data_IF_214277917018
#
_entry.id   IF_214277917018
#
_cell.length_a   1.000
_cell.length_b   1.000
_cell.length_c   1.000
_cell.angle_alpha   90.00
_cell.angle_beta   90.00
_cell.angle_gamma   90.00
#
_symmetry.space_group_name_H-M   'P 1'
#
loop_
_entity.id
_entity.type
_entity.pdbx_description
1 polymer ?
#
# COMPACT_ATOMS: atom_id res chain seq x y z
N UNK A 1 55.66 -43.85 -12.66
CA UNK A 1 55.05 -42.38 -12.17
C UNK A 1 54.15 -41.67 -13.42
N UNK A 2 52.95 -42.22 -13.05
CA UNK A 2 51.68 -41.90 -14.38
C UNK A 2 51.09 -40.09 -14.04
N UNK A 3 51.44 -39.45 -15.10
CA UNK A 3 50.31 -38.01 -15.20
C UNK A 3 48.80 -38.13 -15.08
N UNK A 4 48.35 -38.30 -14.30
CA UNK A 4 46.96 -37.63 -14.08
C UNK A 4 46.68 -36.49 -15.11
N UNK A 5 45.78 -36.65 -16.12
CA UNK A 5 45.45 -35.88 -17.57
C UNK A 5 44.16 -35.31 -16.57
N UNK A 6 44.09 -33.16 -16.14
CA UNK A 6 42.99 -32.92 -16.16
C UNK A 6 42.26 -32.69 -17.40
N UNK A 7 40.77 -32.98 -16.85
CA UNK A 7 39.69 -32.57 -17.97
C UNK A 7 39.35 -31.68 -17.86
N UNK A 8 39.54 -30.73 -18.52
CA UNK A 8 38.76 -29.12 -18.98
C UNK A 8 37.46 -29.31 -19.05
N UNK A 9 36.43 -29.16 -18.22
CA UNK A 9 35.64 -28.91 -18.56
C UNK A 9 35.36 -27.65 -19.52
N UNK A 10 34.37 -28.09 -20.81
CA UNK A 10 33.92 -26.86 -21.69
C UNK A 10 33.55 -25.44 -21.25
N UNK A 11 33.80 -24.77 -21.87
CA UNK A 11 33.06 -23.13 -21.34
C UNK A 11 31.44 -23.38 -21.49
N UNK A 12 30.77 -23.04 -20.77
CA UNK A 12 29.28 -23.02 -20.99
C UNK A 12 28.33 -22.09 -22.59
N UNK A 13 27.67 -22.78 -22.75
CA UNK A 13 26.77 -22.55 -24.36
C UNK A 13 26.48 -20.96 -23.85
N UNK A 14 26.76 -20.27 -24.71
CA UNK A 14 26.35 -18.42 -24.85
C UNK A 14 24.89 -18.62 -24.77
N UNK A 15 24.37 -19.59 -25.93
CA UNK A 15 22.72 -19.58 -26.30
C UNK A 15 21.65 -20.45 -25.36
N UNK A 16 22.11 -21.15 -24.60
CA UNK A 16 21.29 -21.13 -23.43
C UNK A 16 20.79 -20.49 -22.41
N UNK A 17 19.62 -19.73 -23.10
CA UNK A 17 19.17 -18.76 -21.65
C UNK A 17 17.86 -19.63 -21.44
N UNK A 18 18.53 -19.64 -20.09
CA UNK A 18 18.16 -20.76 -19.01
C UNK A 18 16.50 -19.46 -18.44
N UNK A 19 15.35 -20.14 -18.96
CA UNK A 19 14.37 -19.08 -18.17
C UNK A 19 14.90 -18.14 -16.84
N UNK A 20 15.02 -17.15 -17.08
CA UNK A 20 15.17 -16.19 -15.97
C UNK A 20 13.89 -16.37 -14.81
N UNK A 21 14.65 -16.61 -13.65
CA UNK A 21 13.66 -16.91 -12.48
C UNK A 21 12.96 -15.80 -12.20
N UNK A 22 11.53 -16.04 -11.70
CA UNK A 22 10.71 -15.07 -11.79
C UNK A 22 11.35 -13.51 -10.60
N UNK A 23 10.83 -12.64 -10.61
CA UNK A 23 11.01 -11.19 -10.33
C UNK A 23 11.24 -11.69 -8.38
N UNK A 24 11.52 -11.71 -7.39
CA UNK A 24 10.76 -11.16 -6.14
C UNK A 24 10.69 -9.98 -6.39
N UNK A 25 8.75 -10.07 -5.64
CA UNK A 25 8.27 -8.43 -5.76
C UNK A 25 7.95 -8.72 -4.71
N UNK A 26 7.63 -7.23 -3.61
CA UNK A 26 7.05 -6.91 -3.34
C UNK A 26 5.75 -5.81 -2.92
N UNK A 27 4.44 -5.84 -3.24
CA UNK A 27 3.58 -5.04 -2.91
C UNK A 27 3.44 -4.03 -1.81
N UNK A 28 3.44 -2.50 -2.17
CA UNK A 28 3.32 -1.83 -0.93
C UNK A 28 1.55 -1.01 -1.22
N UNK A 29 0.64 -0.92 -0.94
CA UNK A 29 -0.42 0.24 -0.72
C UNK A 29 -0.76 0.94 0.28
N UNK A 30 -0.51 2.10 -0.43
CA UNK A 30 -0.82 3.84 -0.09
C UNK A 30 -2.46 3.35 0.35
N UNK A 31 -2.57 4.07 1.79
CA UNK A 31 -3.75 4.21 1.81
C UNK A 31 -4.60 5.54 1.44
N UNK A 32 -6.11 5.38 1.15
CA UNK A 32 -6.99 6.43 0.83
C UNK A 32 -8.26 6.40 0.88
N UNK A 33 -8.80 5.48 2.28
CA UNK A 33 -10.07 5.77 1.86
C UNK A 33 -10.66 4.96 0.81
N UNK A 34 -11.90 5.25 0.05
CA UNK A 34 -12.44 4.61 -0.79
C UNK A 34 -11.97 4.52 -2.56
N UNK A 35 -10.95 5.56 -2.15
CA UNK A 35 -9.93 5.63 -3.21
C UNK A 35 -8.74 4.15 -3.36
N UNK A 36 -8.79 3.72 -2.35
CA UNK A 36 -8.50 2.33 -2.93
C UNK A 36 -8.71 1.06 -3.50
N UNK A 37 -10.68 1.46 -3.49
CA UNK A 37 -10.93 0.42 -4.53
C UNK A 37 -9.93 0.84 -6.02
N UNK A 38 -9.25 1.33 -6.50
CA UNK A 38 -8.07 1.47 -7.50
C UNK A 38 -6.76 0.86 -7.28
N UNK A 39 -6.50 0.63 -5.79
CA UNK A 39 -5.74 -0.49 -5.49
C UNK A 39 -6.18 -2.00 -5.30
N UNK A 40 -7.36 -2.05 -5.01
CA UNK A 40 -8.27 -3.38 -5.79
C UNK A 40 -7.98 -4.18 -7.05
N UNK A 41 -8.38 -3.01 -7.74
CA UNK A 41 -8.70 -3.28 -9.37
C UNK A 41 -6.92 -3.56 -10.05
N UNK A 42 -6.10 -2.90 -9.56
CA UNK A 42 -4.50 -3.36 -9.33
C UNK A 42 -4.34 -4.47 -9.15
N UNK A 43 -4.52 -4.76 -7.96
CA UNK A 43 -4.28 -6.70 -7.14
C UNK A 43 -5.00 -7.42 -8.47
N UNK A 44 -6.08 -6.86 -8.42
CA UNK A 44 -7.18 -7.89 -8.90
C UNK A 44 -6.78 -8.48 -10.60
N UNK A 45 -5.83 -7.26 -11.10
CA UNK A 45 -5.26 -7.64 -12.45
C UNK A 45 -3.84 -8.17 -12.22
N UNK A 46 -2.96 -7.68 -11.59
CA UNK A 46 -1.46 -8.37 -11.24
C UNK A 46 -1.79 -10.27 -10.84
N UNK A 47 -3.00 -10.20 -10.11
CA UNK A 47 -3.08 -11.68 -9.57
C UNK A 47 -4.27 -12.49 -10.63
N UNK A 48 -3.88 -11.76 -11.97
CA UNK A 48 -4.77 -12.85 -12.97
C UNK A 48 -3.56 -13.53 -13.55
N UNK A 49 -4.60 -14.84 -14.44
CA UNK A 49 -3.93 -15.76 -15.05
C UNK A 49 -2.48 -14.93 -15.56
N UNK A 50 -3.07 -14.09 -16.83
CA UNK A 50 -1.55 -13.26 -17.72
C UNK A 50 -0.92 -12.40 -16.75
N UNK A 51 -1.08 -12.62 -15.69
CA UNK A 51 0.16 -11.47 -14.97
C UNK A 51 0.81 -12.43 -13.84
N UNK A 52 0.03 -13.34 -13.16
CA UNK A 52 1.02 -13.57 -11.96
C UNK A 52 2.08 -14.68 -11.82
N UNK A 53 2.01 -15.02 -12.76
CA UNK A 53 3.25 -16.05 -13.01
C UNK A 53 4.48 -14.95 -13.65
N UNK A 54 4.35 -13.80 -13.64
CA UNK A 54 5.33 -13.04 -14.04
C UNK A 54 6.54 -12.93 -12.78
N UNK A 55 5.99 -12.73 -12.47
CA UNK A 55 6.70 -12.65 -10.80
C UNK A 55 5.98 -13.40 -9.73
N UNK A 56 6.84 -13.43 -8.33
CA UNK A 56 6.71 -14.16 -6.94
C UNK A 56 6.73 -12.90 -6.18
N UNK A 57 5.45 -12.72 -5.94
CA UNK A 57 4.76 -12.43 -4.62
C UNK A 57 5.72 -12.81 -3.28
N UNK A 58 6.66 -11.98 -3.02
CA UNK A 58 6.93 -12.13 -2.19
C UNK A 58 6.05 -11.81 -0.62
N UNK A 59 5.91 -10.61 -0.54
CA UNK A 59 4.63 -10.21 0.07
C UNK A 59 4.33 -8.60 0.10
N UNK A 60 3.26 -8.33 0.59
CA UNK A 60 2.37 -6.92 0.51
C UNK A 60 1.79 -6.35 1.82
N UNK A 61 2.31 -5.40 1.58
CA UNK A 61 2.04 -3.79 2.93
C UNK A 61 0.89 -2.96 2.57
N UNK A 62 -0.17 -2.62 3.45
CA UNK A 62 -0.67 -1.16 3.02
C UNK A 62 -0.73 -0.68 4.47
N UNK A 63 -1.90 0.30 4.62
CA UNK A 63 -2.11 1.50 5.36
C UNK A 63 -3.66 1.30 5.26
N UNK A 64 -4.59 1.93 5.98
CA UNK A 64 -5.79 2.24 5.57
C UNK A 64 -6.36 1.52 5.27
N UNK A 65 -7.32 2.14 4.25
CA UNK A 65 -8.12 0.94 2.49
C UNK A 65 -7.12 0.50 1.88
N UNK A 66 -5.13 0.83 2.20
CA UNK A 66 -4.66 -0.15 1.15
C UNK A 66 -4.05 -1.29 2.12
N UNK A 67 -4.54 -1.25 3.55
CA UNK A 67 -4.51 -2.34 4.38
C UNK A 67 -5.29 -3.16 4.28
N UNK A 68 -6.66 -2.74 4.17
CA UNK A 68 -7.73 -3.61 3.81
C UNK A 68 -7.49 -4.14 2.15
N UNK A 69 -7.24 -3.80 1.09
CA UNK A 69 -7.06 -4.29 0.09
C UNK A 69 -6.01 -5.75 0.32
N UNK A 70 -4.53 -4.94 0.75
CA UNK A 70 -3.55 -6.08 1.16
C UNK A 70 -3.67 -7.09 2.48
N UNK A 71 -4.60 -7.23 2.80
CA UNK A 71 -5.58 -7.80 3.76
C UNK A 71 -6.29 -8.55 3.04
N UNK A 72 -6.92 -8.67 2.16
CA UNK A 72 -8.11 -9.38 1.38
C UNK A 72 -7.12 -9.99 0.64
N UNK A 73 -6.45 -9.68 -0.23
CA UNK A 73 -5.32 -10.22 -1.57
C UNK A 73 -4.81 -11.48 -0.50
N UNK A 74 -4.22 -11.33 0.45
CA UNK A 74 -3.24 -11.92 1.28
C UNK A 74 -4.36 -13.21 1.83
N UNK A 75 -5.49 -12.96 2.34
CA UNK A 75 -6.18 -13.70 3.31
C UNK A 75 -6.51 -14.89 1.81
N UNK A 76 -7.13 -14.44 0.75
CA UNK A 76 -7.29 -15.29 -0.80
C UNK A 76 -6.36 -15.78 -1.00
N UNK A 77 -5.22 -15.17 -1.16
CA UNK A 77 -3.83 -16.02 -1.66
C UNK A 77 -3.51 -17.10 -0.21
N UNK A 78 -3.35 -16.95 0.56
CA UNK A 78 -3.34 -17.91 1.79
C UNK A 78 -4.58 -19.23 2.14
N UNK A 79 -6.06 -18.76 1.76
CA UNK A 79 -6.82 -19.50 1.64
C UNK A 79 -7.36 -20.34 -0.04
N UNK A 80 -7.34 -19.78 -0.49
CA UNK A 80 -8.26 -20.18 -2.06
C UNK A 80 -6.88 -19.85 -3.16
N UNK A 81 -6.56 -19.05 -2.98
CA UNK A 81 -4.67 -18.90 -4.20
C UNK A 81 -5.39 -17.36 -4.97
N UNK A 82 -5.09 -17.67 -6.18
CA UNK A 82 -4.85 -15.67 -6.50
C UNK A 82 -6.87 -15.61 -7.13
N UNK A 83 -7.51 -17.00 -7.29
CA UNK A 83 -8.93 -15.82 -7.50
C UNK A 83 -9.78 -16.38 -6.38
N UNK A 84 -9.72 -16.58 -5.59
CA UNK A 84 -9.76 -16.36 -4.06
C UNK A 84 -9.48 -15.29 -3.52
N UNK A 85 -8.36 -14.60 -3.35
CA UNK A 85 -8.18 -13.46 -3.73
C UNK A 85 -8.78 -12.07 -4.55
N UNK A 86 -9.12 -12.45 -5.63
CA UNK A 86 -9.61 -11.49 -6.68
C UNK A 86 -11.11 -11.55 -6.36
N UNK A 87 -11.65 -12.65 -5.93
CA UNK A 87 -13.16 -12.27 -5.57
C UNK A 87 -13.31 -11.81 -3.90
N UNK A 88 -12.45 -12.00 -3.09
CA UNK A 88 -12.99 -11.18 -2.19
C UNK A 88 -12.27 -9.82 -2.12
N UNK A 89 -11.39 -9.06 -2.93
CA UNK A 89 -11.15 -7.51 -3.68
C UNK A 89 -12.31 -7.18 -3.95
N UNK A 90 -13.00 -7.86 -4.86
CA UNK A 90 -14.67 -7.57 -5.92
C UNK A 90 -15.29 -7.28 -4.95
N UNK A 91 -15.64 -8.75 -4.09
CA UNK A 91 -17.08 -8.92 -3.09
C UNK A 91 -16.79 -7.70 -2.23
N UNK A 92 -15.69 -7.02 -1.45
CA UNK A 92 -15.28 -6.24 -0.50
C UNK A 92 -16.12 -5.12 -1.23
N UNK A 93 -15.67 -4.88 -2.14
CA UNK A 93 -15.95 -3.44 -3.01
C UNK A 93 -17.12 -3.35 -3.54
N UNK A 94 -17.41 -4.15 -3.72
CA UNK A 94 -19.32 -4.66 -4.34
C UNK A 94 -20.14 -4.16 -3.28
N UNK A 95 -19.43 -4.64 -1.80
CA UNK A 95 -20.48 -4.61 -1.14
C UNK A 95 -20.46 -2.87 -0.13
N UNK A 96 -19.13 -2.58 0.05
CA UNK A 96 -19.06 -1.24 0.37
C UNK A 96 -20.09 -0.17 -0.91
N UNK A 97 -20.36 -0.47 -1.56
CA UNK A 97 -21.34 0.64 -2.09
C UNK A 97 -22.80 0.62 -1.78
N UNK A 98 -22.70 1.94 -1.63
CA UNK A 98 -24.17 2.81 -1.01
C UNK A 98 -25.33 2.52 -2.33
N UNK A 99 -25.12 1.54 -2.38
CA UNK A 99 -27.13 0.86 -3.49
C UNK A 99 -27.88 1.24 -3.10
N UNK A 100 -28.32 0.73 -1.89
CA UNK A 100 -29.54 1.04 -1.38
C UNK A 100 -29.94 2.33 -1.08
N UNK A 101 -31.53 2.68 -1.55
CA UNK A 101 -32.16 4.23 -1.35
C UNK A 101 -31.57 4.85 -0.15
N UNK A 102 -31.31 3.81 1.14
CA UNK A 102 -31.01 4.48 2.83
C UNK A 102 -29.45 4.90 2.82
N UNK A 103 -28.86 4.16 2.07
CA UNK A 103 -27.36 3.64 2.01
C UNK A 103 -27.00 5.01 0.96
N UNK A 104 -27.83 5.32 -0.53
CA UNK A 104 -27.77 6.80 -0.94
C UNK A 104 -27.52 7.53 -0.53
N UNK A 105 -29.09 7.59 -0.02
CA UNK A 105 -29.26 9.09 0.43
C UNK A 105 -28.31 9.42 1.54
N UNK A 106 -27.80 8.53 2.69
CA UNK A 106 -26.89 8.60 3.62
C UNK A 106 -25.23 9.32 3.04
N UNK A 107 -25.03 8.51 1.85
CA UNK A 107 -23.74 8.75 1.27
C UNK A 107 -23.29 10.44 1.13
N UNK A 108 -24.91 10.60 -0.26
CA UNK A 108 -25.13 11.76 -0.52
C UNK A 108 -25.24 13.34 0.03
N UNK A 109 -25.52 12.59 1.86
CA UNK A 109 -25.60 13.83 2.80
C UNK A 109 -24.63 13.99 3.65
N UNK A 110 -23.45 12.32 3.68
CA UNK A 110 -22.18 12.77 4.28
C UNK A 110 -21.46 13.91 3.41
N UNK A 111 -21.63 13.22 2.13
CA UNK A 111 -20.64 14.09 1.08
C UNK A 111 -21.11 15.36 1.57
N UNK A 112 -22.05 15.72 0.92
CA UNK A 112 -22.23 17.34 0.94
C UNK A 112 -22.55 18.29 2.48
N UNK A 113 -22.53 17.50 3.32
CA UNK A 113 -21.67 17.45 4.93
C UNK A 113 -20.23 18.16 4.85
N UNK A 114 -19.08 16.99 4.19
CA UNK A 114 -18.02 17.33 4.10
C UNK A 114 -17.15 18.21 3.01
N UNK A 115 -18.23 18.70 2.04
CA UNK A 115 -17.53 19.48 1.11
C UNK A 115 -18.24 20.96 1.53
N UNK A 116 -18.63 21.17 3.21
CA UNK A 116 -19.15 22.69 2.83
C UNK A 116 -18.07 23.24 3.46
N UNK A 117 -17.53 25.25 3.31
CA UNK A 117 -16.51 25.57 3.58
C UNK A 117 -16.53 25.78 4.94
N UNK A 118 -17.14 25.40 6.13
CA UNK A 118 -17.43 25.37 7.14
C UNK A 118 -17.19 24.07 7.64
N UNK A 119 -16.29 23.65 8.77
CA UNK A 119 -16.30 22.14 9.25
C UNK A 119 -16.48 22.35 10.82
N UNK A 120 -17.68 21.42 11.11
CA UNK A 120 -17.59 21.25 12.61
C UNK A 120 -17.22 19.62 12.69
N UNK A 121 -16.07 19.66 13.25
CA UNK A 121 -15.53 18.62 13.76
C UNK A 121 -15.89 18.11 14.93
N UNK A 122 -16.80 16.91 15.05
CA UNK A 122 -17.36 16.20 16.06
C UNK A 122 -16.96 14.78 16.57
N UNK A 123 -15.65 15.10 17.80
CA UNK A 123 -15.42 13.58 18.65
C UNK A 123 -16.22 12.62 18.56
N UNK A 124 -15.71 11.81 17.38
CA UNK A 124 -16.38 10.34 17.93
C UNK A 124 -16.88 9.72 19.19
N UNK A 125 -16.07 10.34 20.13
CA UNK A 125 -16.63 10.13 21.57
C UNK A 125 -17.92 10.83 22.00
N UNK A 126 -18.11 11.67 22.01
CA UNK A 126 -19.38 12.41 21.91
C UNK A 126 -21.20 12.00 21.18
N UNK A 127 -20.58 11.36 19.68
CA UNK A 127 -21.42 11.36 18.84
C UNK A 127 -20.84 9.41 17.79
N UNK A 128 -21.74 8.71 18.47
CA UNK A 128 -21.21 7.14 18.30
C UNK A 128 -22.02 7.21 17.09
N UNK A 129 -20.98 7.02 15.91
CA UNK A 129 -21.80 6.67 14.66
C UNK A 129 -21.71 5.02 14.22
N UNK A 130 -21.02 4.08 14.49
CA UNK A 130 -20.86 3.06 14.57
C UNK A 130 -20.23 2.21 13.46
N UNK A 131 -18.95 3.19 12.74
CA UNK A 131 -19.09 2.80 11.65
C UNK A 131 -18.05 1.93 11.91
N UNK A 132 -16.93 1.47 13.18
CA UNK A 132 -16.32 0.30 13.48
C UNK A 132 -16.78 -0.87 13.49
N UNK A 133 -17.99 -0.98 13.88
CA UNK A 133 -18.78 -2.26 13.60
C UNK A 133 -18.82 -2.48 12.72
N UNK A 134 -19.54 -1.64 11.36
CA UNK A 134 -20.21 -1.65 10.58
C UNK A 134 -18.88 -2.27 9.51
N UNK A 135 -17.52 -1.73 9.61
CA UNK A 135 -16.46 -2.00 8.92
C UNK A 135 -16.04 -3.72 9.49
N UNK A 136 -16.13 -3.81 10.69
CA UNK A 136 -15.64 -5.13 11.30
C UNK A 136 -16.70 -5.97 10.93
N UNK A 137 -17.70 -5.70 10.66
CA UNK A 137 -18.49 -7.27 9.78
C UNK A 137 -18.40 -7.35 8.70
N UNK A 138 -17.79 -6.27 7.56
CA UNK A 138 -17.44 -6.34 6.45
C UNK A 138 -16.29 -7.01 6.17
N UNK A 139 -15.04 -6.47 6.82
CA UNK A 139 -13.93 -7.47 7.02
C UNK A 139 -14.15 -9.06 7.49
N UNK A 140 -15.25 -9.38 8.56
CA UNK A 140 -15.30 -10.33 9.38
C UNK A 140 -16.32 -11.56 7.92
N UNK A 141 -16.76 -10.86 6.88
CA UNK A 141 -17.59 -11.84 5.67
C UNK A 141 -16.44 -11.85 4.76
N UNK A 142 -15.37 -11.08 4.39
CA UNK A 142 -14.32 -10.98 3.68
C UNK A 142 -13.09 -11.56 3.76
N UNK A 143 -12.76 -11.71 4.65
CA UNK A 143 -11.35 -11.82 5.74
C UNK A 143 -11.49 -13.37 5.87
N UNK A 144 -12.32 -13.76 6.35
CA UNK A 144 -12.60 -15.12 7.58
C UNK A 144 -10.85 -15.69 7.82
N UNK A 145 -10.33 -14.84 8.90
CA UNK A 145 -9.14 -14.62 9.43
C UNK A 145 -9.00 -16.43 10.30
N UNK A 146 -10.05 -16.38 10.83
CA UNK A 146 -10.04 -17.75 11.15
C UNK A 146 -9.69 -19.27 10.41
N UNK A 147 -10.07 -18.82 9.39
CA UNK A 147 -10.03 -19.81 8.05
C UNK A 147 -8.44 -20.18 7.61
N UNK A 148 -7.93 -19.32 7.56
CA UNK A 148 -6.20 -19.09 7.30
C UNK A 148 -5.54 -20.27 7.68
N UNK A 149 -6.38 -20.64 9.07
CA UNK A 149 -5.15 -21.49 9.31
C UNK A 149 -3.95 -21.37 10.20
N UNK A 150 -3.18 -21.98 10.00
CA UNK A 150 -1.79 -21.95 11.11
C UNK A 150 -0.96 -20.94 10.69
N UNK A 151 0.27 -20.85 11.87
CA UNK A 151 1.04 -19.32 11.41
C UNK A 151 1.96 -20.03 10.12
N UNK A 152 1.77 -20.80 10.05
CA UNK A 152 2.66 -21.50 8.68
C UNK A 152 2.54 -20.76 7.45
N UNK A 153 0.63 -20.97 6.79
CA UNK A 153 0.09 -20.58 5.99
C UNK A 153 -0.06 -19.07 5.38
N UNK A 154 0.09 -18.23 6.97
CA UNK A 154 -0.27 -16.53 6.84
C UNK A 154 1.12 -16.05 6.71
N UNK A 155 2.84 -16.60 6.39
CA UNK A 155 4.03 -16.68 6.22
C UNK A 155 4.27 -16.12 4.55
N UNK A 156 3.43 -16.71 4.06
CA UNK A 156 3.88 -16.43 2.52
C UNK A 156 2.38 -16.61 1.53
N UNK A 157 2.35 -15.23 0.96
CA UNK A 157 3.06 -13.97 0.97
C UNK A 157 3.77 -13.67 2.27
N UNK A 158 3.88 -12.93 2.74
CA UNK A 158 3.94 -11.81 3.88
C UNK A 158 3.19 -10.67 3.82
N UNK A 159 2.36 -10.57 4.90
CA UNK A 159 1.35 -9.22 5.13
C UNK A 159 2.04 -8.00 6.13
N UNK A 160 2.26 -6.72 5.77
CA UNK A 160 2.68 -6.04 7.05
C UNK A 160 1.34 -4.83 7.04
N UNK A 161 0.61 -4.87 7.69
CA UNK A 161 -0.23 -3.78 8.19
C UNK A 161 0.07 -2.66 8.84
N UNK A 162 -0.14 -1.58 8.23
CA UNK A 162 0.70 -0.12 8.97
C UNK A 162 -0.55 0.85 10.54
N UNK A 163 -0.48 1.30 11.35
CA UNK A 163 -1.22 1.96 12.01
C UNK A 163 -0.04 2.81 12.44
N UNK A 164 -0.54 3.78 13.27
CA UNK A 164 0.01 4.29 14.14
C UNK A 164 -0.65 5.01 16.10
N UNK A 165 0.15 4.66 16.68
CA UNK A 165 -0.01 4.89 18.02
C UNK A 165 -0.27 6.28 18.77
N UNK A 166 -1.06 6.32 19.03
CA UNK A 166 -1.78 8.07 18.97
C UNK A 166 -1.14 8.84 20.22
N UNK A 167 -0.68 7.84 21.59
CA UNK A 167 -0.06 7.99 22.65
C UNK A 167 1.14 8.54 22.34
N UNK A 168 2.23 7.36 21.92
CA UNK A 168 3.41 8.23 21.58
C UNK A 168 4.14 8.58 20.28
N UNK A 169 3.22 8.13 19.22
CA UNK A 169 3.28 8.68 17.33
C UNK A 169 4.02 7.64 17.02
N UNK A 170 4.44 6.74 17.46
CA UNK A 170 4.98 5.35 16.88
C UNK A 170 4.59 4.72 16.03
N UNK A 171 5.25 3.99 15.06
CA UNK A 171 4.96 3.57 14.13
C UNK A 171 4.40 2.00 14.46
N UNK A 172 3.03 1.63 14.26
CA UNK A 172 2.69 0.13 14.68
C UNK A 172 2.60 -0.91 13.25
N UNK A 173 3.58 -1.74 13.28
CA UNK A 173 3.10 -2.67 12.22
C UNK A 173 2.75 -4.27 12.52
N UNK A 174 1.76 -4.48 12.01
CA UNK A 174 1.31 -5.73 12.35
C UNK A 174 1.62 -6.87 11.48
N UNK A 175 1.91 -8.15 11.72
CA UNK A 175 2.42 -9.09 10.55
C UNK A 175 1.03 -9.99 10.61
N UNK A 176 1.21 -10.46 9.26
CA UNK A 176 0.09 -11.28 8.66
C UNK A 176 0.17 -12.86 9.39
N UNK A 177 1.06 -13.29 9.98
CA UNK A 177 1.49 -14.51 11.25
C UNK A 177 -0.11 -14.34 12.52
N UNK A 178 0.15 -12.91 12.80
CA UNK A 178 -0.95 -12.83 14.20
C UNK A 178 -1.87 -11.49 13.99
N UNK A 179 -2.25 -11.32 12.65
CA UNK A 179 -2.81 -10.25 12.79
C UNK A 179 -4.32 -10.58 12.86
N UNK A 180 -5.50 -9.49 13.62
CA UNK A 180 -6.72 -9.90 13.80
C UNK A 180 -7.08 -8.57 13.72
N UNK A 181 -8.56 -8.47 13.39
CA UNK A 181 -9.69 -7.49 13.11
C UNK A 181 -9.07 -6.04 13.91
N UNK A 182 -9.36 -6.06 14.94
CA UNK A 182 -8.57 -4.76 15.87
C UNK A 182 -7.15 -4.21 15.13
N UNK A 183 -6.59 -4.64 14.83
CA UNK A 183 -5.18 -4.38 14.32
C UNK A 183 -5.71 -3.63 12.72
N UNK A 184 -6.82 -4.15 11.73
CA UNK A 184 -6.95 -3.77 10.56
C UNK A 184 -7.76 -2.31 10.96
N UNK A 185 -8.41 -2.81 12.07
CA UNK A 185 -9.70 -1.81 12.30
C UNK A 185 -8.94 -0.50 12.86
N UNK A 186 -7.90 -0.28 13.55
CA UNK A 186 -7.03 0.38 14.19
C UNK A 186 -6.33 1.02 12.81
N UNK A 187 -5.58 0.57 12.03
CA UNK A 187 -5.16 0.54 10.45
C UNK A 187 -6.20 1.52 9.78
N UNK A 188 -7.49 1.33 9.58
CA UNK A 188 -8.33 2.38 8.80
C UNK A 188 -8.88 3.61 9.54
N UNK A 189 -8.44 3.38 11.24
CA UNK A 189 -9.24 4.46 12.10
C UNK A 189 -8.77 5.95 11.66
N UNK A 190 -9.52 6.46 10.79
CA UNK A 190 -9.65 7.80 10.58
C UNK A 190 -10.05 8.58 11.57
N UNK A 191 -8.92 9.62 11.95
CA UNK A 191 -9.40 11.01 13.25
C UNK A 191 -10.48 11.50 12.57
N UNK A 192 -11.59 11.78 13.90
CA UNK A 192 -13.08 12.23 13.61
C UNK A 192 -14.24 11.56 13.28
N UNK A 193 -14.07 10.17 12.27
CA UNK A 193 -14.80 9.31 11.72
C UNK A 193 -14.84 7.68 12.44
N UNK A 194 -13.45 7.13 13.54
CA UNK A 194 -13.69 6.90 14.22
C UNK A 194 -13.20 6.85 15.64
N UNK A 195 -13.56 5.94 16.32
CA UNK A 195 -12.69 6.10 18.05
C UNK A 195 -11.23 5.37 17.83
N UNK A 196 -10.18 6.23 18.97
CA UNK A 196 -9.32 5.35 18.62
C UNK A 196 -9.55 3.69 19.13
N UNK A 197 -8.80 2.54 18.36
CA UNK A 197 -8.44 1.02 18.61
C UNK A 197 -8.05 1.14 19.80
N UNK A 198 -8.46 0.20 21.06
CA UNK A 198 -7.00 -0.33 21.68
C UNK A 198 -7.37 -2.20 21.12
N UNK A 199 -5.66 -1.95 21.02
CA UNK A 199 -4.98 -3.52 20.53
C UNK A 199 -3.65 -3.50 21.50
N UNK A 200 -3.61 -4.80 21.78
CA UNK A 200 -2.39 -5.50 22.24
C UNK A 200 -1.66 -4.02 23.11
N UNK A 201 -1.99 -3.32 24.09
CA UNK A 201 -1.47 -2.33 24.90
C UNK A 201 -1.37 -1.00 24.17
N UNK A 202 -1.47 -1.19 22.93
CA UNK A 202 -1.57 0.29 22.18
C UNK A 202 -2.98 1.26 21.52
N UNK A 203 -2.95 2.60 21.48
CA UNK A 203 -4.11 3.22 21.53
C UNK A 203 -3.96 3.27 19.47
N UNK A 204 -4.67 3.04 18.81
CA UNK A 204 -4.55 3.24 17.38
C UNK A 204 -5.69 4.10 16.49
N UNK A 205 -4.36 4.98 16.09
CA UNK A 205 -5.19 5.96 14.52
C UNK A 205 -4.33 4.99 13.57
N UNK A 206 -5.51 5.76 12.03
CA UNK A 206 -4.72 5.47 10.84
C UNK A 206 -3.03 5.42 10.52
N UNK A 207 -2.89 4.61 9.89
CA UNK A 207 -1.11 4.67 9.42
C UNK A 207 -0.38 6.27 9.00
N UNK A 208 -1.38 6.76 7.95
CA UNK A 208 -1.13 7.90 7.52
C UNK A 208 -0.16 9.11 7.93
N UNK A 209 -0.14 9.03 9.54
CA UNK A 209 0.88 9.67 10.59
C UNK A 209 2.02 9.52 10.76
N UNK A 210 2.28 8.11 10.39
CA UNK A 210 4.13 6.92 10.76
C UNK A 210 4.22 6.33 10.24
N UNK A 211 3.14 5.79 8.71
CA UNK A 211 4.25 4.57 7.98
C UNK A 211 2.22 4.87 7.30
N UNK A 212 2.67 5.00 5.89
CA UNK A 212 2.17 4.76 4.60
C UNK A 212 2.81 4.32 3.13
N UNK A 213 2.90 3.09 2.85
CA UNK A 213 2.61 2.05 3.12
C UNK A 213 4.07 1.25 3.89
N UNK A 214 3.75 -0.20 4.80
CA UNK A 214 4.71 -0.42 5.46
C UNK A 214 6.10 -0.86 4.86
N UNK A 215 7.07 0.32 4.12
CA UNK A 215 8.30 -0.52 2.54
C UNK A 215 9.30 -1.28 3.77
N UNK A 216 9.30 -0.49 5.08
CA UNK A 216 11.22 -1.48 5.45
C UNK A 216 10.64 -2.64 5.73
N UNK A 217 9.75 -2.82 6.42
CA UNK A 217 9.36 -4.37 6.66
C UNK A 217 9.31 -5.05 5.34
N UNK A 218 8.69 -4.59 4.19
CA UNK A 218 8.89 -5.65 2.89
C UNK A 218 10.10 -5.68 2.33
N UNK A 219 11.41 -5.18 2.64
CA UNK A 219 12.58 -5.15 2.43
C UNK A 219 13.58 -5.85 3.15
N UNK A 220 13.02 -6.21 4.33
CA UNK A 220 13.17 -7.70 5.04
C UNK A 220 13.14 -8.90 4.38
N UNK A 221 12.40 -9.04 3.39
CA UNK A 221 11.81 -10.34 2.47
C UNK A 221 13.17 -10.72 0.98
N UNK A 222 14.10 -9.69 1.12
CA UNK A 222 15.34 -9.75 0.12
C UNK A 222 14.37 -9.88 -1.33
N UNK A 223 13.74 -8.74 -1.68
CA UNK A 223 12.79 -8.22 -2.79
C UNK A 223 13.84 -7.82 -4.01
N UNK A 224 13.51 -8.29 -5.46
CA UNK A 224 14.27 -7.75 -6.37
C UNK A 224 13.65 -6.70 -7.00
N UNK A 225 12.23 -6.60 -6.80
CA UNK A 225 11.62 -5.36 -6.98
C UNK A 225 10.86 -4.99 -5.71
N UNK A 226 10.41 -3.21 -5.82
CA UNK A 226 9.25 -2.83 -4.58
C UNK A 226 8.14 -2.21 -5.61
N UNK A 227 7.08 -2.56 -5.82
CA UNK A 227 5.82 -2.26 -6.62
C UNK A 227 5.02 -1.34 -5.57
N UNK A 228 5.30 -0.05 -5.55
CA UNK A 228 3.95 0.97 -5.16
C UNK A 228 2.95 1.56 -5.44
N UNK A 229 1.95 0.99 -4.97
CA UNK A 229 0.37 1.56 -5.55
C UNK A 229 0.07 3.25 -4.50
N UNK A 230 0.21 4.14 -5.42
CA UNK A 230 0.45 5.53 -4.87
C UNK A 230 -0.88 5.82 -5.19
N UNK A 231 -1.94 6.25 -4.17
CA UNK A 231 -2.90 6.67 -4.23
C UNK A 231 -2.70 8.35 -4.11
N UNK A 232 -2.56 8.92 -3.37
CA UNK A 232 -2.14 10.86 -3.18
C UNK A 232 -1.40 10.77 -4.01
N UNK A 233 -1.63 11.86 -4.98
CA UNK A 233 -1.34 12.49 -5.74
C UNK A 233 0.17 13.46 -4.71
N UNK A 234 1.12 13.13 -6.13
CA UNK A 234 2.68 14.29 -5.49
C UNK A 234 2.58 15.54 -5.59
N UNK A 235 2.39 15.88 -6.53
CA UNK A 235 2.11 17.31 -7.28
C UNK A 235 0.80 17.44 -7.50
N UNK A 236 0.23 18.99 -7.55
CA UNK A 236 -1.19 19.25 -7.93
C UNK A 236 -0.49 20.62 -8.91
N UNK A 237 -1.63 21.04 -9.75
CA UNK A 237 -0.96 21.82 -10.48
C UNK A 237 -2.10 23.16 -10.27
N UNK A 238 -2.98 23.64 -9.48
CA UNK A 238 -3.21 24.63 -8.86
C UNK A 238 -3.15 24.96 -7.30
N UNK A 239 -2.88 25.82 -6.64
CA UNK A 239 -3.01 26.20 -5.59
C UNK A 239 -4.06 25.87 -4.76
N UNK A 240 -4.19 25.72 -3.88
CA UNK A 240 -5.30 25.24 -3.02
C UNK A 240 -6.11 26.36 -2.05
N UNK A 241 -6.69 27.04 -2.52
CA UNK A 241 -7.73 28.79 -2.24
C UNK A 241 -8.89 27.95 -1.17
N UNK A 242 -9.66 27.04 -1.40
CA UNK A 242 -10.71 26.40 -0.23
C UNK A 242 -10.46 26.11 0.66
N UNK A 243 -10.98 25.75 1.49
CA UNK A 243 -10.48 25.04 2.54
C UNK A 243 -10.89 23.74 2.30
N UNK A 244 -11.78 22.80 1.99
CA UNK A 244 -11.77 21.62 0.94
C UNK A 244 -10.38 21.26 0.47
N UNK A 245 -9.98 22.09 -0.50
CA UNK A 245 -8.58 21.76 -1.11
C UNK A 245 -7.25 22.00 0.14
N UNK A 246 -7.43 22.66 0.55
CA UNK A 246 -6.34 22.69 1.50
C UNK A 246 -6.19 21.37 3.07
N UNK A 247 -7.49 21.14 3.34
CA UNK A 247 -7.35 20.15 3.55
C UNK A 247 -6.70 18.39 3.12
N UNK A 248 -7.37 18.60 1.82
CA UNK A 248 -7.13 17.67 0.65
C UNK A 248 -5.61 17.40 0.56
N UNK A 249 -5.01 18.36 0.43
CA UNK A 249 -3.66 19.27 -0.29
C UNK A 249 -2.98 18.86 1.54
N UNK A 250 -3.12 19.13 2.47
CA UNK A 250 -2.67 18.54 3.73
C UNK A 250 -2.50 17.21 3.98
N UNK A 251 -3.51 16.45 3.52
CA UNK A 251 -3.40 14.90 4.04
C UNK A 251 -2.79 14.27 2.49
N UNK A 252 -2.88 14.57 1.53
CA UNK A 252 -1.93 14.17 0.80
C UNK A 252 -0.48 14.21 0.68
N UNK A 253 0.06 15.51 1.67
CA UNK A 253 1.27 15.94 1.89
C UNK A 253 1.85 14.64 3.12
N UNK A 254 0.82 15.02 3.87
CA UNK A 254 1.18 13.95 5.24
C UNK A 254 0.89 12.74 4.81
N UNK A 255 0.66 11.92 3.95
CA UNK A 255 0.56 10.27 3.77
C UNK A 255 2.08 10.41 2.44
N UNK A 256 2.05 11.35 1.75
CA UNK A 256 3.48 11.29 1.02
C UNK A 256 4.61 11.58 1.59
N UNK A 257 4.73 11.99 2.98
CA UNK A 257 5.76 12.48 3.79
C UNK A 257 6.33 11.05 4.33
N UNK A 258 5.73 10.20 4.75
CA UNK A 258 6.20 8.72 5.20
C UNK A 258 7.15 7.81 3.83
N UNK A 259 5.88 8.17 2.77
CA UNK A 259 6.31 6.97 1.74
C UNK A 259 7.50 8.33 0.89
N UNK A 260 8.08 9.29 1.06
CA UNK A 260 9.24 9.91 0.12
C UNK A 260 10.43 9.51 0.87
N UNK A 261 10.27 9.62 2.08
CA UNK A 261 11.19 9.18 3.62
C UNK A 261 11.62 7.82 2.86
N UNK A 262 10.79 7.00 3.38
CA UNK A 262 10.61 5.52 2.66
C UNK A 262 11.36 5.18 1.20
N UNK A 263 11.47 5.78 0.34
CA UNK A 263 11.50 5.58 -1.44
C UNK A 263 13.01 6.05 -1.14
N UNK A 264 13.40 7.41 -0.61
CA UNK A 264 14.54 8.13 -0.38
C UNK A 264 15.68 6.92 0.02
N UNK A 265 15.17 6.41 1.77
CA UNK A 265 16.11 5.55 1.97
C UNK A 265 16.42 4.64 1.20
N UNK A 266 15.53 3.80 0.37
CA UNK A 266 16.19 2.58 -0.32
C UNK A 266 16.93 3.06 -1.68
N UNK A 267 16.78 4.47 -2.29
CA UNK A 267 17.81 4.71 -3.17
C UNK A 267 19.07 4.92 -2.54
N UNK A 268 19.11 5.59 -1.62
CA UNK A 268 20.31 5.80 -0.71
C UNK A 268 20.91 4.52 -0.44
N UNK A 269 20.33 3.74 -0.11
CA UNK A 269 20.85 2.30 0.22
C UNK A 269 21.66 1.39 -1.28
N UNK A 270 20.71 1.71 -2.33
CA UNK A 270 20.96 1.50 -3.65
C UNK A 270 22.27 2.18 -3.92
N UNK A 271 22.25 3.45 -3.97
CA UNK A 271 23.50 4.12 -3.69
C UNK A 271 24.60 3.30 -2.95
N UNK A 272 24.81 3.43 -2.11
CA UNK A 272 25.62 3.21 -1.08
C UNK A 272 26.37 1.82 -1.57
N UNK A 273 25.39 0.80 -2.00
CA UNK A 273 25.92 -0.56 -2.83
C UNK A 273 26.48 -0.28 -4.11
N UNK A 274 26.20 0.80 -4.85
CA UNK A 274 26.64 0.78 -6.06
C UNK A 274 27.85 1.49 -5.94
N UNK A 275 28.42 1.98 -4.82
CA UNK A 275 29.71 2.44 -4.96
C UNK A 275 30.59 1.77 -3.66
N UNK A 276 30.05 0.75 -3.27
CA UNK A 276 30.94 0.10 -1.55
C UNK A 276 30.83 -1.47 -2.09
N UNK A 277 29.83 -1.85 -2.78
CA UNK A 277 29.44 -3.46 -2.75
C UNK A 277 29.02 -3.70 -1.78
N UNK A 278 28.22 -4.83 -1.63
CA UNK A 278 27.57 -5.73 -0.98
C UNK A 278 27.75 -5.37 0.63
N UNK A 279 27.04 -4.99 1.41
CA UNK A 279 26.72 -4.61 2.35
C UNK A 279 26.17 -5.94 3.67
N UNK A 280 26.71 -6.09 4.61
CA UNK A 280 26.26 -7.17 5.60
C UNK A 280 25.16 -6.41 6.55
N UNK A 281 24.43 -7.37 6.68
CA UNK A 281 23.23 -6.84 7.69
C UNK A 281 22.87 -8.04 8.36
N UNK A 282 23.01 -7.83 10.10
CA UNK A 282 22.80 -8.55 10.71
C UNK A 282 21.35 -9.03 11.15
N UNK A 283 20.36 -9.55 10.95
CA UNK A 283 19.31 -9.53 12.29
C UNK A 283 19.67 -10.85 12.95
N UNK A 284 19.45 -10.29 14.37
CA UNK A 284 19.17 -10.77 15.48
C UNK A 284 18.58 -12.55 15.32
N UNK A 285 19.35 -13.45 15.38
CA UNK A 285 19.02 -14.56 15.25
C UNK A 285 18.84 -15.32 13.64
N UNK A 286 19.27 -15.09 12.22
CA UNK A 286 18.99 -15.29 11.63
C UNK A 286 20.93 -15.46 10.25
N UNK A 287 21.13 -16.31 10.06
CA UNK A 287 21.70 -16.23 8.99
C UNK A 287 22.58 -15.07 8.40
N UNK A 288 23.92 -14.46 8.71
CA UNK A 288 24.27 -13.18 7.60
C UNK A 288 23.48 -13.03 6.24
N UNK A 289 22.93 -12.03 6.28
CA UNK A 289 22.38 -11.65 5.03
C UNK A 289 23.08 -10.28 4.29
N UNK A 290 22.32 -9.98 3.10
CA UNK A 290 23.25 -8.60 3.04
C UNK A 290 22.06 -8.07 2.17
N UNK A 291 22.52 -6.72 2.58
CA UNK A 291 21.19 -5.35 1.08
C UNK A 291 21.36 -6.30 -0.02
N UNK A 292 20.72 -5.89 -0.77
CA UNK A 292 21.17 -6.10 -2.24
C UNK A 292 19.61 -4.86 -2.42
N UNK A 293 20.50 -4.78 -3.89
CA UNK A 293 19.65 -3.38 -4.60
C UNK A 293 17.87 -3.67 -5.53
N UNK A 294 17.43 -3.17 -5.00
CA UNK A 294 16.14 -2.93 -5.54
C UNK A 294 15.46 -2.41 -6.08
N UNK A 295 15.04 -2.49 -7.09
CA UNK A 295 14.50 -1.66 -8.46
C UNK A 295 12.80 -1.11 -7.57
N UNK A 296 12.49 0.14 -7.93
CA UNK A 296 11.40 0.37 -6.76
C UNK A 296 10.17 0.92 -8.67
N UNK A 297 8.86 0.47 -8.58
CA UNK A 297 8.26 0.75 -9.45
C UNK A 297 7.53 1.85 -8.51
N UNK A 298 6.39 2.99 -9.32
CA UNK A 298 6.07 3.35 -8.51
C UNK A 298 4.32 4.04 -9.43
N UNK A 299 3.28 3.27 -9.40
CA UNK A 299 2.30 3.59 -9.87
C UNK A 299 1.73 4.60 -9.22
N UNK A 300 1.49 5.67 -10.16
CA UNK A 300 0.48 7.03 -9.70
C UNK A 300 -0.80 6.43 -10.20
N UNK A 301 -1.97 6.66 -9.63
CA UNK A 301 -3.22 6.59 -9.71
C UNK A 301 -4.08 7.52 -10.59
N UNK A 302 -3.39 8.70 -10.04
CA UNK A 302 -3.63 10.35 -11.17
C UNK A 302 -4.76 10.55 -10.73
N UNK A 303 -4.91 10.57 -9.62
CA UNK A 303 -6.32 11.46 -9.05
C UNK A 303 -5.77 12.67 -8.68
N UNK A 304 -5.56 13.62 -9.69
CA UNK A 304 -5.37 15.18 -9.68
C UNK A 304 -6.71 15.72 -9.75
N UNK A 305 -7.37 15.75 -10.50
CA UNK A 305 -8.39 16.62 -10.71
C UNK A 305 -9.41 16.68 -9.07
N UNK A 306 -10.01 17.96 -8.98
CA UNK A 306 -10.54 18.47 -7.81
C UNK A 306 -12.19 17.51 -7.80
N UNK A 307 -12.29 16.86 -8.63
CA UNK A 307 -13.34 15.76 -8.34
C UNK A 307 -13.31 14.25 -7.13
N UNK A 308 -11.94 14.31 -7.00
CA UNK A 308 -11.28 13.29 -6.30
C UNK A 308 -10.66 13.97 -5.01
N UNK A 309 -11.27 15.41 -4.51
CA UNK A 309 -10.94 15.90 -3.54
C UNK A 309 -11.14 15.05 -2.00
N UNK A 310 -11.16 15.73 -0.87
CA UNK A 310 -11.39 14.69 0.25
C UNK A 310 -12.62 14.63 0.48
N UNK A 311 -13.59 15.00 0.48
CA UNK A 311 -15.28 14.19 0.28
C UNK A 311 -15.23 12.80 -0.41
N UNK A 312 -14.38 12.95 -1.57
CA UNK A 312 -14.69 11.48 -2.51
C UNK A 312 -13.88 10.36 -1.69
N UNK A 313 -12.62 10.67 -0.77
CA UNK A 313 -12.44 9.55 0.35
C UNK A 313 -13.20 8.61 0.47
N UNK A 314 -14.72 9.34 0.96
CA UNK A 314 -15.37 8.67 2.05
C UNK A 314 -16.67 8.57 1.00
N UNK A 315 -16.54 9.13 -0.23
CA UNK A 315 -17.60 8.42 -1.12
C UNK A 315 -17.82 7.08 -1.40
N UNK A 316 -19.04 6.61 -0.94
CA UNK A 316 -19.53 4.98 -1.85
C UNK A 316 -20.13 4.83 -2.79
N UNK A 317 -20.32 5.79 -3.66
CA UNK A 317 -20.96 5.59 -4.67
C UNK A 317 -20.76 4.72 -5.98
N UNK A 318 -21.49 3.82 -6.35
CA UNK A 318 -21.51 2.90 -7.10
C UNK A 318 -20.26 3.20 -8.73
N UNK A 319 -20.52 4.80 -8.94
CA UNK A 319 -20.30 5.01 -9.77
C UNK A 319 -18.65 5.57 -9.65
N UNK A 320 -18.54 6.24 -8.65
CA UNK A 320 -17.13 6.21 -8.23
C UNK A 320 -16.22 4.70 -7.70
N UNK A 321 -16.69 3.77 -7.29
CA UNK A 321 -15.96 2.49 -7.10
C UNK A 321 -15.46 1.62 -8.07
N UNK A 322 -16.73 1.84 -8.83
CA UNK A 322 -16.52 1.07 -10.23
C UNK A 322 -15.48 1.37 -11.44
N UNK A 323 -15.48 3.20 -11.39
CA UNK A 323 -14.58 4.00 -12.08
C UNK A 323 -13.07 3.81 -11.66
N UNK A 324 -13.11 3.66 -10.50
CA UNK A 324 -10.97 3.38 -9.39
C UNK A 324 -11.12 2.05 -9.87
N UNK A 325 -12.16 1.11 -9.16
CA UNK A 325 -12.20 -0.30 -9.65
C UNK A 325 -11.27 -1.03 -11.19
N UNK A 326 -12.12 -0.29 -12.29
CA UNK A 326 -11.79 -0.18 -13.64
C UNK A 326 -10.43 0.07 -13.87
N UNK A 327 -10.54 1.82 -13.53
CA UNK A 327 -8.99 2.53 -13.83
C UNK A 327 -7.69 1.36 -12.89
N UNK A 328 -7.75 0.63 -11.73
CA UNK A 328 -6.91 0.40 -11.71
C UNK A 328 -6.62 -1.33 -12.17
N UNK A 329 -7.66 -2.00 -13.05
CA UNK A 329 -7.66 -2.73 -13.73
C UNK A 329 -6.81 -2.55 -14.97
N UNK A 330 -7.01 -1.56 -15.42
CA UNK A 330 -6.27 -0.91 -16.36
C UNK A 330 -5.28 -0.51 -16.14
N UNK A 331 -4.51 0.00 -15.48
CA UNK A 331 -3.36 0.16 -15.11
C UNK A 331 -2.20 0.03 -14.85
N UNK A 332 -2.86 -1.41 -13.96
CA UNK A 332 -1.90 -2.71 -13.34
C UNK A 332 -0.70 -2.93 -14.26
N UNK A 333 -1.05 -3.21 -15.32
CA UNK A 333 -0.09 -3.69 -16.51
C UNK A 333 1.45 -2.69 -16.38
N UNK A 334 1.00 -1.17 -16.27
CA UNK A 334 1.89 -0.60 -16.34
C UNK A 334 3.46 -0.50 -15.20
N UNK A 335 2.72 -1.13 -13.88
CA UNK A 335 3.91 -1.97 -12.94
C UNK A 335 4.70 -2.63 -13.73
N UNK A 336 5.00 -3.49 -14.81
CA UNK A 336 6.04 -3.89 -15.31
C UNK A 336 6.77 -3.13 -16.35
N UNK A 337 6.17 -1.97 -16.94
CA UNK A 337 6.71 -1.26 -18.31
C UNK A 337 8.27 0.08 -16.65
N UNK A 338 8.90 -0.13 -17.32
CA UNK A 338 10.51 1.29 -17.32
C UNK A 338 9.68 2.22 -16.79
N UNK A 339 8.59 3.00 -17.79
CA UNK A 339 7.90 4.06 -17.33
C UNK A 339 7.39 4.09 -15.68
N UNK A 340 7.16 3.03 -14.98
CA UNK A 340 7.20 3.49 -13.60
C UNK A 340 8.24 2.98 -12.70
N UNK A 341 9.69 2.88 -13.12
CA UNK A 341 10.93 2.95 -12.63
C UNK A 341 10.76 4.26 -11.69
N UNK A 342 11.31 4.57 -10.25
CA UNK A 342 11.52 5.31 -9.41
C UNK A 342 13.21 4.62 -9.52
N UNK A 343 13.71 6.48 -9.20
CA UNK A 343 13.09 7.72 -9.38
C UNK A 343 12.73 8.15 -10.95
N UNK A 344 11.41 8.32 -11.32
CA UNK A 344 11.49 9.16 -12.48
C UNK A 344 12.74 10.14 -12.87
N UNK A 345 13.08 9.83 -13.99
CA UNK A 345 14.30 11.30 -14.35
C UNK A 345 13.61 12.49 -14.39
N UNK A 346 14.15 13.05 -13.43
CA UNK A 346 14.43 14.30 -12.68
C UNK A 346 13.39 14.22 -11.02
N UNK A 347 12.88 12.69 -10.69
CA UNK A 347 11.96 13.25 -9.73
C UNK A 347 13.20 13.51 -7.94
N UNK A 348 14.15 12.97 -8.28
CA UNK A 348 15.36 12.94 -6.88
C UNK A 348 16.21 13.92 -6.85
N UNK A 349 16.87 14.50 -7.88
CA UNK A 349 17.64 15.71 -8.02
C UNK A 349 17.07 16.79 -7.34
N UNK A 350 15.66 17.24 -7.02
CA UNK A 350 15.01 18.22 -7.47
C UNK A 350 13.55 18.92 -6.20
N UNK A 351 13.45 17.73 -5.21
CA UNK A 351 12.81 18.26 -4.19
C UNK A 351 13.43 19.15 -3.25
N UNK A 352 14.48 19.47 -3.11
CA UNK A 352 15.17 20.56 -2.48
C UNK A 352 15.13 22.31 -3.17
N UNK A 353 14.05 22.33 -2.90
CA UNK A 353 14.18 23.88 -3.35
C UNK A 353 14.91 25.01 -2.53
N UNK A 354 16.48 25.45 -2.78
CA UNK A 354 17.27 26.70 -2.53
C UNK A 354 16.56 27.72 -2.85
N UNK A 355 15.81 28.39 -2.61
CA UNK A 355 14.97 29.53 -2.97
C UNK A 355 16.41 30.55 -2.34
N UNK A 356 17.44 31.16 -3.21
CA UNK A 356 18.05 32.44 -3.17
C UNK A 356 16.98 33.36 -3.19
N UNK A 357 17.73 34.52 -1.97
CA UNK A 357 16.79 35.87 -2.22
C UNK A 357 17.32 36.54 -3.49
N UNK A 358 15.99 36.43 -4.52
CA UNK A 358 16.12 38.01 -5.41
C UNK A 358 17.14 38.94 -5.13
N UNK A 359 17.93 39.15 -5.51
CA UNK A 359 18.50 41.00 -5.22
C UNK A 359 17.67 41.80 -6.13
N UNK A 360 16.92 42.69 -4.70
CA UNK A 360 15.92 43.52 -5.23
C UNK A 360 16.11 44.41 -6.93
#
# INVERSE_FOLDING_TARGET
MRRAARSGAAPPDPTARGKARPKRVAIACQGGGSHAAFTAGVLRRLLSDEFRDGFELAGISGTSGGAICAALAWAGLATGGPEDARARLAGFWDHAKADTPIDAWQNYWGMALASLPWNVDVSPYRLENGADRVLTEWLRAFLHLEKIGAPARRRAPALFVGATDVLTGDRCIFRGEELDYPDLIGSAALPFLYRAVHTRGHVLWDGLFSVNPPIRDLLDLAVDELWVIQISPLAIRQEPRSVEAIRERRDQLAGNLSLAQELHFVDKINEILALNGPLKHKHPGAQDRYYTPVAIHLLDAGLEDARFGYASRLDRSPSLLDELLSRGEEMAPRLLAEETLWPRRGALEGRTLTIARRKR
#
